data_IF_359611551965
#
_entry.id   IF_359611551965
#
_cell.length_a   1.000
_cell.length_b   1.000
_cell.length_c   1.000
_cell.angle_alpha   90.00
_cell.angle_beta   90.00
_cell.angle_gamma   90.00
#
_symmetry.space_group_name_H-M   'P 1'
#
loop_
_entity.id
_entity.type
_entity.pdbx_description
1 polymer ?
#
# COMPACT_ATOMS: atom_id res chain seq x y z
N UNK A 1 -41.39 39.18 -0.87
CA UNK A 1 -40.61 37.87 -1.91
C UNK A 1 -39.61 37.58 -1.09
N UNK A 2 -39.32 36.64 -0.42
CA UNK A 2 -38.24 36.47 0.22
C UNK A 2 -37.50 35.17 0.28
N UNK A 3 -36.92 34.43 -0.45
CA UNK A 3 -36.20 33.58 -0.55
C UNK A 3 -34.99 32.80 -1.12
N UNK A 4 -34.03 34.02 -0.58
CA UNK A 4 -32.78 33.45 -0.87
C UNK A 4 -32.14 32.54 -0.01
N UNK A 5 -32.11 32.37 1.47
CA UNK A 5 -31.16 31.32 1.93
C UNK A 5 -31.60 29.62 1.77
N UNK A 6 -32.30 29.65 1.19
CA UNK A 6 -33.02 27.90 1.34
C UNK A 6 -31.58 27.41 0.17
N UNK A 7 -31.48 28.22 -0.89
CA UNK A 7 -31.13 27.73 -2.02
C UNK A 7 -28.96 28.10 -1.66
N UNK A 8 -28.38 28.59 -0.38
CA UNK A 8 -27.42 28.44 -0.39
C UNK A 8 -27.23 27.30 0.74
N UNK A 9 -28.32 27.11 1.07
CA UNK A 9 -28.39 26.03 2.49
C UNK A 9 -28.20 24.69 1.64
N UNK A 10 -28.77 24.64 0.87
CA UNK A 10 -29.06 23.21 -0.40
C UNK A 10 -27.78 22.99 -1.17
N UNK A 11 -27.22 24.35 -1.76
CA UNK A 11 -25.74 24.22 -2.71
C UNK A 11 -24.58 23.89 -1.38
N UNK A 12 -24.48 24.42 -0.11
CA UNK A 12 -23.46 24.05 0.73
C UNK A 12 -23.63 22.37 1.03
N UNK A 13 -24.87 22.16 0.85
CA UNK A 13 -24.95 20.68 1.46
C UNK A 13 -24.31 19.87 -0.02
N UNK A 14 -25.30 20.09 -0.86
CA UNK A 14 -24.53 19.59 -1.81
C UNK A 14 -23.62 19.36 -2.25
N UNK A 15 -22.36 20.45 -1.72
CA UNK A 15 -21.33 20.72 -1.97
C UNK A 15 -20.29 19.68 -1.15
N UNK A 16 -20.75 19.84 -0.09
CA UNK A 16 -20.24 18.80 1.49
C UNK A 16 -20.30 17.46 0.79
N UNK A 17 -21.73 16.99 0.64
CA UNK A 17 -21.90 15.55 0.22
C UNK A 17 -20.79 15.11 -0.94
N UNK A 18 -20.79 15.51 -1.94
CA UNK A 18 -20.11 15.74 -3.15
C UNK A 18 -18.26 15.64 -2.45
N UNK A 19 -17.51 16.53 -1.76
CA UNK A 19 -16.44 16.60 -1.12
C UNK A 19 -16.53 15.32 -0.63
N UNK A 20 -17.10 14.73 -0.05
CA UNK A 20 -17.36 13.88 1.53
C UNK A 20 -17.26 12.41 0.53
N UNK A 21 -17.96 12.64 -0.29
CA UNK A 21 -18.06 11.22 -1.36
C UNK A 21 -16.44 11.46 -1.90
N UNK A 22 -15.83 12.62 -2.93
CA UNK A 22 -14.64 12.20 -3.34
C UNK A 22 -13.64 11.87 -2.34
N UNK A 23 -13.27 12.61 -1.41
CA UNK A 23 -12.80 11.72 -0.19
C UNK A 23 -12.87 10.64 0.35
N UNK A 24 -14.08 10.01 0.57
CA UNK A 24 -14.26 8.23 0.53
C UNK A 24 -13.87 7.99 -0.49
N UNK A 25 -13.80 8.15 -1.69
CA UNK A 25 -13.52 7.12 -3.06
C UNK A 25 -11.83 7.48 -2.97
N UNK A 26 -11.35 8.66 -2.59
CA UNK A 26 -9.97 8.23 -2.78
C UNK A 26 -8.66 7.50 -1.35
N UNK A 27 -9.61 7.67 -0.44
CA UNK A 27 -9.68 6.43 0.53
C UNK A 27 -9.46 4.92 0.52
N UNK A 28 -10.83 4.91 -0.21
CA UNK A 28 -10.68 3.65 -0.71
C UNK A 28 -9.85 2.97 -1.74
N UNK A 29 -9.50 4.10 -2.74
CA UNK A 29 -8.66 3.88 -3.80
C UNK A 29 -7.23 3.77 -3.00
N UNK A 30 -6.63 4.61 -1.71
CA UNK A 30 -5.17 4.29 -1.35
C UNK A 30 -5.26 3.12 -0.78
N UNK A 31 -6.24 2.55 0.69
CA UNK A 31 -6.47 1.48 1.03
C UNK A 31 -6.71 0.48 -0.10
N UNK A 32 -7.21 0.26 -1.43
CA UNK A 32 -6.91 -0.81 -2.33
C UNK A 32 -5.22 -0.49 -3.03
N UNK A 33 -4.65 0.58 -2.97
CA UNK A 33 -3.47 0.51 -3.45
C UNK A 33 -2.42 -0.30 -2.05
N UNK A 34 -2.74 0.24 -0.94
CA UNK A 34 -1.58 -0.49 -0.19
C UNK A 34 -2.01 -1.77 0.18
N UNK A 35 -3.48 -2.61 -0.02
CA UNK A 35 -3.47 -3.90 0.54
C UNK A 35 -3.26 -4.52 -1.50
N UNK A 36 -3.33 -4.39 -2.66
CA UNK A 36 -2.65 -4.92 -3.59
C UNK A 36 -1.08 -4.33 -4.02
N UNK A 37 -0.81 -3.57 -3.10
CA UNK A 37 1.05 -3.52 -3.32
C UNK A 37 1.66 -4.34 -1.84
N UNK A 38 0.93 -4.40 -1.02
CA UNK A 38 1.78 -5.84 0.51
C UNK A 38 1.05 -6.94 -0.46
N UNK A 39 -0.07 -7.41 -1.21
CA UNK A 39 0.28 -8.55 -1.99
C UNK A 39 0.94 -9.11 -3.14
N UNK A 40 1.42 -7.91 -3.77
CA UNK A 40 2.68 -7.65 -4.49
C UNK A 40 3.59 -8.41 -3.82
N UNK A 41 4.11 -7.62 -3.49
CA UNK A 41 5.24 -7.66 -2.21
C UNK A 41 5.60 -9.14 -1.37
N UNK A 42 4.68 -9.36 -0.71
CA UNK A 42 4.40 -10.66 -0.30
C UNK A 42 4.53 -11.86 -1.59
N UNK A 43 3.66 -11.48 -2.91
CA UNK A 43 4.14 -12.82 -3.80
C UNK A 43 5.35 -12.63 -4.51
N UNK A 44 6.39 -11.37 -4.42
CA UNK A 44 7.50 -11.37 -4.89
C UNK A 44 8.44 -12.35 -3.80
N UNK A 45 8.55 -12.26 -2.82
CA UNK A 45 9.42 -12.42 -1.54
C UNK A 45 9.12 -14.09 -1.74
N UNK A 46 7.57 -14.38 -2.03
CA UNK A 46 7.81 -16.08 -2.15
C UNK A 46 8.16 -16.31 -3.50
N UNK A 47 8.30 -15.60 -4.29
CA UNK A 47 8.83 -16.16 -5.90
C UNK A 47 10.44 -16.16 -5.35
N UNK A 48 10.98 -15.28 -5.05
CA UNK A 48 12.02 -15.16 -5.05
C UNK A 48 13.13 -16.06 -3.75
N UNK A 49 12.02 -16.65 -2.80
CA UNK A 49 12.21 -17.59 -1.45
C UNK A 49 12.23 -18.80 -2.43
N UNK A 50 11.08 -18.97 -3.03
CA UNK A 50 10.83 -20.40 -3.79
C UNK A 50 12.00 -20.96 -4.73
N UNK A 51 12.57 -19.79 -5.34
CA UNK A 51 13.64 -19.82 -6.75
C UNK A 51 14.96 -19.70 -5.67
N UNK A 52 15.17 -19.66 -4.83
CA UNK A 52 16.25 -19.48 -4.03
C UNK A 52 16.34 -21.22 -3.26
N UNK A 53 15.04 -21.90 -2.60
CA UNK A 53 15.03 -22.98 -2.26
C UNK A 53 15.48 -23.81 -3.18
N UNK A 54 14.81 -23.91 -4.47
CA UNK A 54 14.51 -25.06 -5.00
C UNK A 54 15.90 -24.97 -6.09
N UNK A 55 16.68 -23.89 -6.31
CA UNK A 55 18.30 -24.25 -6.92
C UNK A 55 18.97 -24.01 -6.14
N UNK A 56 18.84 -24.70 -4.71
CA UNK A 56 20.07 -24.66 -3.93
C UNK A 56 20.62 -23.31 -3.59
N UNK A 57 20.46 -22.11 -4.16
CA UNK A 57 21.01 -20.80 -3.91
C UNK A 57 21.17 -20.31 -2.12
N UNK A 58 21.63 -19.27 -2.39
CA UNK A 58 21.97 -18.71 -1.17
C UNK A 58 21.44 -17.03 -1.27
N UNK A 59 20.52 -16.98 -0.87
CA UNK A 59 20.18 -15.57 -0.69
C UNK A 59 20.39 -14.41 0.54
N UNK A 60 21.24 -13.94 0.04
CA UNK A 60 21.48 -12.55 1.06
C UNK A 60 20.90 -11.30 0.99
N UNK A 61 20.07 -10.53 1.97
CA UNK A 61 19.49 -9.45 1.50
C UNK A 61 19.35 -8.60 2.71
N UNK A 62 19.86 -7.54 2.50
CA UNK A 62 20.51 -6.49 3.44
C UNK A 62 20.37 -5.29 3.01
N UNK A 63 19.22 -4.39 3.71
CA UNK A 63 18.52 -3.37 3.85
C UNK A 63 19.06 -2.32 4.87
N UNK A 64 19.50 -1.61 4.29
CA UNK A 64 20.07 0.12 4.60
C UNK A 64 19.26 1.43 4.52
N UNK A 65 19.12 1.62 5.11
CA UNK A 65 18.92 3.34 5.50
C UNK A 65 20.22 4.11 5.84
N UNK A 66 20.28 5.39 4.73
CA UNK A 66 21.51 6.41 5.14
C UNK A 66 22.71 5.56 5.47
N UNK A 67 23.01 4.65 4.18
CA UNK A 67 24.13 4.01 4.42
C UNK A 67 24.44 3.08 5.78
N UNK A 68 23.62 3.36 6.64
CA UNK A 68 23.69 1.92 7.66
C UNK A 68 22.73 1.09 7.35
N UNK A 69 23.08 -0.29 7.53
CA UNK A 69 22.36 -1.85 7.68
C UNK A 69 21.67 -1.72 8.78
N UNK A 70 20.60 -1.36 8.66
CA UNK A 70 19.56 -1.92 10.06
C UNK A 70 18.76 -3.18 9.84
N UNK A 71 19.26 -4.46 8.70
CA UNK A 71 18.68 -5.59 8.53
C UNK A 71 19.41 -6.41 7.61
N UNK A 72 19.65 -7.76 8.09
CA UNK A 72 20.40 -8.53 6.87
C UNK A 72 19.34 -9.88 7.26
N UNK A 73 19.04 -10.37 6.19
CA UNK A 73 18.70 -11.69 6.07
C UNK A 73 19.60 -12.80 5.46
N UNK A 74 20.39 -13.30 5.64
CA UNK A 74 21.07 -14.41 5.32
C UNK A 74 20.18 -16.07 5.15
N UNK A 75 20.03 -16.10 4.09
CA UNK A 75 19.01 -17.94 3.99
C UNK A 75 20.14 -18.51 3.05
N UNK A 76 20.61 -19.79 4.02
CA UNK A 76 21.28 -20.84 3.11
C UNK A 76 20.78 -22.09 3.02
N UNK A 77 20.85 -22.90 2.31
CA UNK A 77 20.38 -24.26 1.99
C UNK A 77 20.87 -24.96 3.16
N UNK A 78 20.06 -25.94 3.42
CA UNK A 78 20.16 -26.59 5.02
C UNK A 78 20.84 -28.24 3.95
N UNK A 79 21.98 -27.96 4.15
CA UNK A 79 22.86 -28.98 3.40
C UNK A 79 23.21 -30.14 4.70
N UNK A 80 22.22 -31.25 5.03
CA UNK A 80 23.09 -31.91 6.04
C UNK A 80 23.27 -33.72 4.72
#
# INVERSE_FOLDING_TARGET
MMMPSLDVKSTLSIVFEKSLVLTQRCVQQLCALCVYGVGFLCLMILAITAHTLLNGQHLHLTASIDGQEQMVLDLRPNTK
#
